data_IF_706995298804
#
_entry.id   IF_706995298804
#
_cell.length_a   1.000
_cell.length_b   1.000
_cell.length_c   1.000
_cell.angle_alpha   90.00
_cell.angle_beta   90.00
_cell.angle_gamma   90.00
#
_symmetry.space_group_name_H-M   'P 1'
#
loop_
_entity.id
_entity.type
_entity.pdbx_description
1 polymer ?
#
# COMPACT_ATOMS: atom_id res chain seq x y z
N UNK A 1 -15.68 -0.92 -11.53
CA UNK A 1 -14.67 -1.28 -11.72
C UNK A 1 -14.26 -2.44 -10.72
N UNK A 2 -14.47 -3.75 -11.32
CA UNK A 2 -14.44 -5.06 -9.91
C UNK A 2 -12.67 -4.74 -9.41
N UNK A 3 -12.75 -4.82 -8.36
CA UNK A 3 -11.50 -5.28 -7.84
C UNK A 3 -10.59 -5.93 -7.56
N UNK A 4 -9.41 -6.09 -8.26
CA UNK A 4 -8.67 -7.17 -8.38
C UNK A 4 -8.92 -8.61 -7.55
N UNK A 5 -8.84 -9.91 -7.76
CA UNK A 5 -9.51 -10.32 -7.45
C UNK A 5 -8.57 -11.73 -5.91
N UNK A 6 -7.01 -11.14 -6.31
CA UNK A 6 -6.16 -11.70 -5.46
C UNK A 6 -5.21 -10.80 -4.36
N UNK A 7 -5.28 -9.34 -4.60
CA UNK A 7 -4.39 -8.61 -4.13
C UNK A 7 -4.77 -8.43 -2.31
N UNK A 8 -3.92 -8.99 -1.53
CA UNK A 8 -3.71 -9.15 -0.32
C UNK A 8 -2.40 -8.51 0.26
N UNK A 9 -2.50 -7.28 1.41
CA UNK A 9 -0.89 -6.84 1.81
C UNK A 9 -0.23 -7.95 2.40
N UNK A 10 -0.92 -8.90 2.71
CA UNK A 10 0.39 -10.22 2.54
C UNK A 10 1.03 -10.90 2.09
N UNK A 11 0.91 -10.64 1.02
CA UNK A 11 1.68 -11.27 0.02
C UNK A 11 3.15 -10.43 0.01
N UNK A 12 3.62 -10.90 0.12
CA UNK A 12 5.28 -10.42 0.20
C UNK A 12 5.97 -10.20 -1.02
N UNK A 13 5.47 -10.72 -2.65
CA UNK A 13 5.89 -10.70 -3.94
C UNK A 13 5.22 -8.84 -4.05
N UNK A 14 3.78 -8.51 -3.42
CA UNK A 14 3.25 -7.31 -4.05
C UNK A 14 3.69 -6.09 -3.05
N UNK A 15 3.87 -6.78 -1.64
CA UNK A 15 3.83 -5.83 -0.43
C UNK A 15 5.11 -6.38 -0.25
N UNK A 16 6.45 -6.15 -0.01
CA UNK A 16 7.34 -7.04 0.30
C UNK A 16 7.77 -5.83 1.65
N UNK A 17 8.77 -6.48 2.48
CA UNK A 17 9.35 -5.78 4.06
C UNK A 17 10.11 -5.20 3.27
N UNK A 18 11.02 -4.55 4.29
CA UNK A 18 12.23 -3.87 3.76
C UNK A 18 13.36 -4.66 2.96
N UNK A 19 13.70 -5.74 4.17
CA UNK A 19 14.64 -6.64 3.40
C UNK A 19 14.20 -7.76 2.41
N UNK A 20 13.37 -7.15 1.68
CA UNK A 20 12.83 -8.17 0.54
C UNK A 20 12.21 -6.94 -0.56
N UNK A 21 13.13 -5.61 -0.31
CA UNK A 21 12.71 -4.67 -1.26
C UNK A 21 14.24 -4.83 -2.43
N UNK A 22 13.80 -4.64 -3.71
CA UNK A 22 14.74 -4.83 -4.66
C UNK A 22 16.34 -3.40 -4.55
N UNK A 23 17.32 -3.53 -4.24
CA UNK A 23 18.32 -3.19 -4.22
C UNK A 23 18.50 -2.43 -5.45
N UNK A 24 18.97 -0.87 -5.24
CA UNK A 24 18.98 -0.14 -6.21
C UNK A 24 19.90 -0.28 -7.32
N UNK A 25 21.38 -1.07 -6.87
CA UNK A 25 22.45 -1.63 -7.61
C UNK A 25 22.86 -3.13 -7.97
N UNK A 26 21.30 -3.83 -7.50
CA UNK A 26 21.51 -4.80 -8.15
C UNK A 26 20.01 -5.44 -8.71
N UNK A 27 20.47 -6.14 -9.72
CA UNK A 27 19.00 -6.70 -10.51
C UNK A 27 18.79 -7.84 -9.85
N UNK A 28 17.08 -7.87 -9.55
CA UNK A 28 16.14 -8.46 -9.07
C UNK A 28 15.32 -9.19 -9.60
N UNK A 29 15.39 -10.08 -10.45
CA UNK A 29 14.62 -10.73 -11.46
C UNK A 29 13.37 -11.07 -11.41
N UNK A 30 12.91 -10.92 -9.61
CA UNK A 30 11.65 -11.24 -9.23
C UNK A 30 10.71 -9.90 -9.66
N UNK A 31 11.19 -8.62 -10.02
CA UNK A 31 10.95 -7.54 -9.63
C UNK A 31 11.37 -6.78 -11.57
N UNK A 32 12.39 -6.87 -11.99
CA UNK A 32 12.65 -6.71 -12.80
C UNK A 32 12.95 -7.54 -14.16
N UNK A 33 12.82 -7.52 -15.33
CA UNK A 33 13.40 -8.25 -16.45
C UNK A 33 14.03 -7.04 -17.72
N UNK A 34 14.76 -7.69 -18.12
CA UNK A 34 15.84 -6.82 -19.14
C UNK A 34 15.11 -7.45 -20.58
N UNK A 35 14.90 -6.15 -21.40
CA UNK A 35 14.61 -5.93 -22.65
C UNK A 35 15.35 -6.11 -23.54
N UNK A 36 15.08 -6.67 -24.87
CA UNK A 36 16.14 -6.95 -25.84
C UNK A 36 17.20 -5.73 -26.20
N UNK A 37 16.61 -4.36 -25.60
CA UNK A 37 17.51 -3.51 -26.13
C UNK A 37 18.36 -2.50 -24.49
N UNK A 38 18.51 -3.66 -24.00
CA UNK A 38 18.91 -3.48 -22.59
C UNK A 38 18.91 -2.57 -21.72
N UNK A 39 17.87 -2.48 -21.72
CA UNK A 39 16.71 -1.61 -20.50
C UNK A 39 15.64 -2.98 -19.50
N UNK A 40 16.72 -2.42 -18.33
CA UNK A 40 15.84 -2.57 -17.01
C UNK A 40 14.76 -2.41 -17.12
N UNK A 41 13.19 -3.59 -16.94
CA UNK A 41 11.71 -2.69 -17.00
C UNK A 41 10.79 -3.21 -15.69
N UNK A 42 10.21 -2.54 -14.85
CA UNK A 42 9.74 -3.78 -13.97
C UNK A 42 8.89 -4.81 -15.04
N UNK A 43 8.60 -5.81 -13.96
CA UNK A 43 8.13 -7.13 -14.64
C UNK A 43 6.44 -7.04 -13.85
N UNK A 44 6.17 -6.25 -12.45
CA UNK A 44 5.17 -6.07 -11.83
C UNK A 44 5.23 -4.90 -11.34
N UNK A 45 4.03 -4.71 -10.57
CA UNK A 45 3.92 -3.43 -9.49
C UNK A 45 4.38 -4.24 -8.09
N UNK A 46 5.19 -3.90 -7.17
CA UNK A 46 4.93 -3.78 -5.64
C UNK A 46 4.87 -2.22 -5.08
N UNK A 47 4.83 -2.50 -3.75
CA UNK A 47 4.89 -1.30 -2.89
C UNK A 47 4.92 -1.80 -1.77
N UNK A 48 6.48 -1.15 -0.89
CA UNK A 48 6.44 -1.14 0.76
C UNK A 48 5.23 -0.32 1.09
N UNK A 49 5.17 -0.74 2.47
CA UNK A 49 4.44 -0.11 3.36
C UNK A 49 5.24 0.11 4.94
N UNK A 50 4.87 0.69 5.60
CA UNK A 50 5.09 1.01 7.18
C UNK A 50 4.28 1.78 7.78
N UNK A 51 4.60 1.83 9.62
CA UNK A 51 3.97 2.40 10.15
C UNK A 51 5.08 3.59 10.36
N UNK A 52 4.73 5.22 10.35
CA UNK A 52 5.47 5.77 10.81
C UNK A 52 5.89 5.76 12.50
N UNK A 53 7.01 5.88 13.21
CA UNK A 53 7.39 5.49 14.38
C UNK A 53 8.08 6.53 14.86
N UNK A 54 8.71 7.36 13.87
CA UNK A 54 9.62 8.58 14.51
C UNK A 54 9.53 9.89 12.80
N UNK A 55 8.94 10.93 13.37
CA UNK A 55 8.57 12.19 12.34
C UNK A 55 9.69 13.08 12.49
N UNK A 56 10.37 13.20 13.70
CA UNK A 56 11.32 14.52 13.95
C UNK A 56 11.93 15.03 12.98
N UNK A 57 12.25 14.64 11.71
CA UNK A 57 13.13 14.98 10.87
C UNK A 57 12.08 15.39 9.78
N UNK A 58 10.85 15.25 9.55
CA UNK A 58 10.16 14.94 8.27
C UNK A 58 9.49 16.80 7.68
N UNK A 59 9.86 17.50 9.01
CA UNK A 59 10.00 18.82 7.71
C UNK A 59 11.24 19.73 7.56
N UNK A 60 12.53 18.63 8.26
CA UNK A 60 13.61 19.12 7.83
C UNK A 60 14.28 19.45 6.41
N UNK A 61 14.10 20.00 5.73
CA UNK A 61 14.02 20.19 3.88
C UNK A 61 15.07 20.12 3.64
N UNK A 62 16.47 20.54 4.28
CA UNK A 62 17.73 20.73 4.30
C UNK A 62 18.68 19.03 4.45
N UNK A 63 17.70 18.16 4.97
CA UNK A 63 18.20 16.90 5.08
C UNK A 63 17.48 15.65 4.09
N UNK A 64 17.07 16.25 3.63
CA UNK A 64 15.69 15.56 2.60
C UNK A 64 14.78 15.31 3.85
N UNK A 65 13.52 15.52 3.41
CA UNK A 65 12.22 14.93 4.41
C UNK A 65 12.58 13.43 5.06
N UNK A 66 12.62 12.84 6.40
CA UNK A 66 13.05 12.11 6.57
C UNK A 66 11.70 11.58 7.95
N UNK A 67 11.37 10.23 7.92
CA UNK A 67 10.65 9.69 8.74
C UNK A 67 11.16 8.05 9.04
N UNK A 68 11.21 7.58 10.17
CA UNK A 68 11.60 6.55 10.85
C UNK A 68 9.78 5.20 10.40
N UNK A 69 10.08 4.21 9.70
CA UNK A 69 8.81 3.59 9.58
C UNK A 69 9.42 2.10 9.80
N UNK A 70 8.28 1.46 10.83
CA UNK A 70 8.14 0.15 11.64
C UNK A 70 7.33 -1.03 10.12
N UNK A 71 7.98 -1.46 9.69
CA UNK A 71 7.47 -2.32 8.43
C UNK A 71 6.82 -3.58 9.36
N UNK A 72 5.92 -4.41 8.48
CA UNK A 72 5.27 -5.34 8.91
C UNK A 72 5.89 -6.73 9.84
N UNK A 73 7.35 -6.59 9.82
CA UNK A 73 8.39 -7.35 10.51
C UNK A 73 8.66 -7.11 11.77
N UNK A 74 7.78 -5.91 11.36
CA UNK A 74 8.24 -4.86 13.41
C UNK A 74 9.62 -4.33 13.63
N UNK A 75 10.50 -4.44 12.24
CA UNK A 75 11.92 -4.05 11.72
C UNK A 75 11.79 -2.22 11.17
N UNK A 76 12.37 -1.55 12.07
CA UNK A 76 12.78 0.49 11.63
C UNK A 76 13.62 0.40 11.08
N UNK A 77 12.88 1.15 9.97
CA UNK A 77 13.75 1.57 8.78
C UNK A 77 13.67 3.23 8.32
N UNK A 78 14.64 3.88 7.35
CA UNK A 78 14.72 5.25 7.33
C UNK A 78 13.73 5.46 5.54
N UNK A 79 12.84 6.19 5.80
CA UNK A 79 12.82 6.49 4.08
C UNK A 79 13.05 8.00 4.14
N UNK A 80 13.84 8.73 2.88
CA UNK A 80 13.98 9.63 2.61
C UNK A 80 13.85 10.26 1.63
N UNK A 81 13.13 11.68 1.71
CA UNK A 81 11.98 12.13 0.54
C UNK A 81 13.38 13.21 -0.18
N UNK A 82 14.11 12.98 -1.05
CA UNK A 82 14.56 14.23 -2.33
C UNK A 82 13.70 14.02 -3.06
N UNK A 83 12.82 15.23 -3.29
CA UNK A 83 12.06 15.41 -4.24
C UNK A 83 12.33 16.07 -5.42
N UNK A 84 11.76 15.56 -6.50
CA UNK A 84 12.40 15.77 -7.84
C UNK A 84 10.94 16.39 -8.42
N UNK A 85 10.41 15.69 -8.07
CA UNK A 85 8.52 15.80 -9.15
C UNK A 85 7.36 15.56 -8.05
N UNK A 86 6.90 15.94 -8.32
CA UNK A 86 5.26 15.76 -7.73
C UNK A 86 5.20 16.46 -6.67
N UNK A 87 3.61 15.86 -5.46
CA UNK A 87 3.71 16.45 -4.71
C UNK A 87 2.92 15.73 -3.42
N UNK A 88 3.10 15.79 -1.89
CA UNK A 88 3.08 15.49 -0.81
C UNK A 88 2.62 16.38 0.76
N UNK A 89 1.28 16.12 0.76
CA UNK A 89 1.32 17.01 2.07
C UNK A 89 2.15 16.57 3.13
N UNK A 90 3.69 17.06 3.09
CA UNK A 90 4.58 16.81 4.31
C UNK A 90 3.70 16.46 6.23
N UNK A 91 2.98 17.51 6.01
CA UNK A 91 2.03 17.63 7.00
C UNK A 91 1.47 16.40 7.87
N UNK A 92 1.18 15.57 6.61
CA UNK A 92 0.40 14.28 6.92
C UNK A 92 2.32 13.12 7.37
N UNK A 93 2.89 13.64 7.51
CA UNK A 93 4.54 12.51 7.43
C UNK A 93 4.26 12.87 9.34
N UNK A 94 3.53 11.95 10.02
CA UNK A 94 3.02 12.10 11.69
C UNK A 94 3.06 10.64 11.95
N UNK A 95 3.42 10.57 13.16
CA UNK A 95 3.64 9.37 13.73
C UNK A 95 2.76 8.58 14.12
N UNK A 96 2.64 7.54 13.65
CA UNK A 96 0.84 6.63 13.96
C UNK A 96 0.14 6.27 12.73
N UNK A 97 0.57 7.32 11.87
CA UNK A 97 0.19 7.28 10.01
C UNK A 97 0.55 6.44 9.39
N UNK A 98 0.72 5.51 8.68
CA UNK A 98 1.11 4.42 7.21
C UNK A 98 1.51 4.83 5.87
N UNK A 99 2.97 5.16 5.54
CA UNK A 99 3.08 5.26 4.58
C UNK A 99 3.19 4.06 3.54
N UNK A 100 3.12 4.40 2.34
CA UNK A 100 2.94 3.59 1.32
C UNK A 100 3.97 4.49 0.12
N UNK A 101 5.04 3.45 -0.06
CA UNK A 101 5.60 3.86 -1.34
C UNK A 101 5.78 2.63 -2.22
N UNK A 102 5.25 3.10 -4.01
CA UNK A 102 5.16 2.38 -4.56
C UNK A 102 6.75 2.19 -5.68
N UNK A 103 6.68 0.95 -6.12
CA UNK A 103 7.99 0.80 -6.82
C UNK A 103 9.35 0.99 -5.69
N UNK A 104 8.81 1.01 -4.92
CA UNK A 104 10.20 1.07 -3.67
C UNK A 104 11.21 0.63 -3.87
N UNK A 105 12.65 0.92 -3.33
CA UNK A 105 13.69 0.12 -3.57
C UNK A 105 14.82 0.58 -2.59
N UNK A 106 15.83 -0.92 -1.44
CA UNK A 106 16.49 -0.18 -0.69
C UNK A 106 17.73 0.39 -1.41
N UNK A 107 18.28 1.64 -0.56
CA UNK A 107 19.64 2.54 -1.26
C UNK A 107 20.97 1.87 -0.05
N UNK A 108 21.82 1.57 -0.43
CA UNK A 108 23.13 2.10 0.85
C UNK A 108 23.08 3.74 0.06
N UNK A 109 23.25 4.05 1.48
CA UNK A 109 23.37 5.57 2.21
C UNK A 109 24.63 5.83 2.98
N UNK A 110 26.27 5.75 2.22
CA UNK A 110 27.06 5.75 2.56
C UNK A 110 27.55 7.30 3.50
N UNK A 111 26.82 8.09 3.70
CA UNK A 111 26.89 8.95 4.49
C UNK A 111 26.65 8.88 5.57
N UNK A 112 25.42 7.89 6.15
CA UNK A 112 24.73 7.57 7.26
C UNK A 112 24.83 6.14 7.36
N UNK A 113 25.82 5.34 6.98
CA UNK A 113 26.53 4.22 6.71
C UNK A 113 25.36 3.11 6.72
N UNK A 114 24.11 3.26 6.32
CA UNK A 114 22.71 2.44 6.44
C UNK A 114 22.16 2.44 4.98
N UNK A 115 21.01 1.14 5.03
CA UNK A 115 20.38 1.06 3.93
C UNK A 115 18.83 1.59 4.32
N UNK A 116 18.34 2.26 3.22
CA UNK A 116 17.00 3.01 3.43
C UNK A 116 16.34 3.43 1.99
N UNK A 117 15.03 3.61 2.30
CA UNK A 117 14.44 4.09 0.93
C UNK A 117 14.45 5.48 0.65
N UNK A 118 15.17 5.65 -0.68
CA UNK A 118 15.08 6.96 -1.11
C UNK A 118 13.80 7.16 -2.37
N UNK A 119 13.14 8.61 -1.81
CA UNK A 119 11.95 8.62 -2.77
C UNK A 119 12.28 9.90 -3.60
N UNK A 120 12.00 10.36 -4.65
CA UNK A 120 12.25 11.09 -5.30
C UNK A 120 11.27 11.63 -6.24
N UNK A 121 9.50 10.81 -6.78
CA UNK A 121 8.80 11.30 -6.73
C UNK A 121 7.89 11.07 -6.44
N UNK A 122 7.29 12.21 -5.47
CA UNK A 122 5.99 12.07 -4.56
C UNK A 122 4.68 11.31 -5.15
N UNK A 123 4.61 11.48 -6.10
CA UNK A 123 3.35 10.96 -6.44
C UNK A 123 2.96 9.50 -6.58
N UNK A 124 4.05 8.60 -6.16
CA UNK A 124 4.08 7.55 -5.93
C UNK A 124 4.21 7.29 -4.13
N UNK A 125 4.03 8.05 -3.86
CA UNK A 125 3.55 7.75 -2.08
C UNK A 125 2.47 8.21 -1.67
N UNK A 126 1.92 7.47 -0.91
CA UNK A 126 0.27 7.50 -0.37
C UNK A 126 0.82 7.75 1.35
N UNK A 127 0.04 8.48 2.19
CA UNK A 127 -0.10 8.92 3.36
C UNK A 127 -1.31 8.16 3.87
N UNK A 128 -1.42 7.29 4.41
CA UNK A 128 -3.30 6.99 5.24
C UNK A 128 -2.61 6.91 6.92
N UNK A 129 -3.66 8.39 7.57
CA UNK A 129 -3.23 8.49 8.28
C UNK A 129 -3.89 7.35 9.81
N UNK A 130 -3.41 6.67 9.60
CA UNK A 130 -3.81 5.14 10.50
C UNK A 130 -2.72 4.38 10.70
N UNK A 131 -2.72 3.96 11.84
CA UNK A 131 -2.32 2.86 12.43
C UNK A 131 -1.74 1.76 11.30
N UNK A 132 -0.30 0.75 11.68
CA UNK A 132 -0.31 -0.30 10.63
C UNK A 132 -1.15 -1.53 11.33
N UNK A 133 -1.07 -1.47 11.96
CA UNK A 133 -2.30 -2.66 12.80
C UNK A 133 -4.06 -2.44 12.64
N UNK A 134 -4.10 -1.57 12.31
CA UNK A 134 -5.84 -0.99 12.27
C UNK A 134 -5.56 -1.48 10.49
N UNK A 135 -5.04 -0.76 9.53
CA UNK A 135 -4.34 -1.22 8.46
C UNK A 135 -4.81 -2.86 8.00
N UNK A 136 -3.99 -3.14 8.68
CA UNK A 136 -3.91 -4.79 8.46
C UNK A 136 -4.98 -5.41 8.77
N UNK A 137 -5.86 -5.17 9.64
CA UNK A 137 -6.83 -5.54 10.38
C UNK A 137 -8.28 -5.33 9.13
N UNK A 138 -8.15 -4.17 8.93
CA UNK A 138 -9.11 -3.61 7.67
C UNK A 138 -9.07 -4.64 6.09
N UNK A 139 -7.93 -4.61 6.20
CA UNK A 139 -7.37 -5.26 5.02
C UNK A 139 -7.89 -6.31 4.77
N UNK A 140 -7.52 -7.25 5.72
CA UNK A 140 -7.98 -8.56 6.08
C UNK A 140 -9.73 -8.95 6.46
N UNK A 141 -10.13 -8.07 6.75
CA UNK A 141 -11.61 -8.26 7.15
C UNK A 141 -12.42 -7.79 5.80
N UNK A 142 -11.85 -7.07 4.37
CA UNK A 142 -12.79 -6.30 3.95
C UNK A 142 -12.14 -6.67 2.33
N UNK A 143 -10.73 -7.09 2.09
CA UNK A 143 -10.30 -7.45 0.94
C UNK A 143 -9.73 -8.89 0.67
N UNK A 144 -9.28 -9.48 1.81
CA UNK A 144 -8.50 -10.62 1.60
C UNK A 144 -10.17 -11.67 1.70
N UNK A 145 -11.17 -11.11 2.66
CA UNK A 145 -12.48 -11.91 2.95
C UNK A 145 -13.46 -11.92 1.58
N UNK A 146 -13.51 -11.23 0.47
CA UNK A 146 -14.31 -10.93 -0.50
C UNK A 146 -15.61 -12.45 -0.55
N UNK A 147 -14.98 -13.54 -0.46
CA UNK A 147 -16.02 -14.49 -0.71
C UNK A 147 -16.81 -14.96 0.84
N UNK A 148 -16.63 -14.14 1.94
CA UNK A 148 -17.61 -14.11 2.98
C UNK A 148 -18.60 -12.59 2.68
N UNK A 149 -19.44 -12.68 3.78
CA UNK A 149 -20.48 -11.65 4.42
C UNK A 149 -19.07 -10.74 4.83
N UNK A 150 -18.85 -9.27 5.05
CA UNK A 150 -18.17 -8.65 5.97
C UNK A 150 -19.15 -8.59 7.22
N UNK A 151 -20.24 -8.85 7.23
CA UNK A 151 -20.64 -8.50 8.55
C UNK A 151 -20.96 -9.91 9.54
N UNK A 152 -21.97 -11.10 8.70
CA UNK A 152 -22.10 -12.09 9.76
C UNK A 152 -21.32 -13.06 8.99
N UNK A 153 -20.04 -13.06 8.70
CA UNK A 153 -19.16 -14.35 7.93
C UNK A 153 -19.84 -15.29 7.01
N UNK A 154 -21.31 -15.33 6.82
CA UNK A 154 -21.95 -16.51 6.17
C UNK A 154 -21.22 -15.98 4.39
N UNK A 155 -20.87 -17.33 3.94
CA UNK A 155 -20.36 -17.07 2.46
C UNK A 155 -21.08 -16.87 0.99
N UNK A 156 -20.69 -15.46 0.61
CA UNK A 156 -20.90 -15.26 -0.57
C UNK A 156 -20.80 -15.56 -2.22
N UNK A 157 -19.66 -16.64 -1.94
CA UNK A 157 -19.21 -16.95 -3.14
C UNK A 157 -20.48 -17.63 -4.45
N UNK A 158 -21.46 -18.42 -3.71
CA UNK A 158 -22.82 -18.17 -4.61
C UNK A 158 -23.35 -17.60 -5.00
N UNK A 159 -23.36 -16.27 -4.47
CA UNK A 159 -23.80 -15.20 -4.92
C UNK A 159 -23.65 -14.63 -6.19
N UNK A 160 -22.18 -15.09 -6.81
CA UNK A 160 -21.25 -14.72 -7.70
C UNK A 160 -21.02 -13.03 -7.62
N UNK A 161 -20.85 -12.05 -8.89
CA UNK A 161 -20.96 -11.04 -9.05
C UNK A 161 -22.49 -10.00 -8.87
N UNK A 162 -23.43 -11.04 -7.75
CA UNK A 162 -24.74 -10.13 -7.60
C UNK A 162 -24.73 -10.23 -5.98
N UNK A 163 -23.69 -10.37 -5.65
CA UNK A 163 -23.49 -10.07 -3.81
C UNK A 163 -23.65 -8.40 -3.76
N UNK A 164 -24.61 -8.20 -2.83
CA UNK A 164 -24.49 -6.67 -2.68
C UNK A 164 -22.81 -6.38 -2.11
N UNK A 165 -22.48 -4.96 -2.40
CA UNK A 165 -21.72 -4.63 -1.67
C UNK A 165 -22.30 -2.89 -1.22
N UNK A 166 -21.00 -2.36 -0.57
CA UNK A 166 -20.54 -1.19 -0.20
C UNK A 166 -20.56 0.18 -1.63
N UNK A 167 -21.63 0.92 -1.87
CA UNK A 167 -21.49 1.28 -3.25
C UNK A 167 -20.26 2.61 -3.26
N UNK A 168 -20.15 3.12 -1.64
CA UNK A 168 -18.54 3.90 -2.21
C UNK A 168 -17.94 2.63 -2.30
N UNK A 169 -17.22 2.30 -1.35
CA UNK A 169 -15.79 1.50 -1.09
C UNK A 169 -15.72 0.27 -2.26
N UNK A 170 -16.97 -0.69 -2.44
CA UNK A 170 -16.84 -1.76 -3.12
C UNK A 170 -16.23 -2.74 -2.49
N UNK A 171 -15.45 -3.08 -1.47
CA UNK A 171 -14.66 -3.63 -0.15
C UNK A 171 -15.87 -4.36 0.51
N UNK A 172 -16.75 -3.85 1.19
CA UNK A 172 -17.68 -4.21 2.15
C UNK A 172 -18.42 -5.32 1.43
N UNK A 173 -18.83 -6.65 1.40
CA UNK A 173 -19.82 -7.65 0.44
C UNK A 173 -21.02 -7.88 1.33
N UNK A 174 -21.80 -8.48 1.51
CA UNK A 174 -23.08 -8.99 1.77
C UNK A 174 -23.16 -10.10 1.52
N UNK A 175 -23.78 -10.98 2.15
CA UNK A 175 -24.93 -12.18 1.76
C UNK A 175 -26.18 -11.28 1.06
N UNK A 176 -27.23 -10.19 1.87
CA UNK A 176 -28.57 -9.48 1.09
C UNK A 176 -27.90 -8.37 1.19
N UNK A 177 -29.33 -7.59 0.93
CA UNK A 177 -29.31 -6.28 1.01
C UNK A 177 -29.76 -5.92 2.36
N UNK A 178 -30.39 -6.44 3.04
CA UNK A 178 -30.83 -6.67 4.80
C UNK A 178 -29.91 -6.48 5.58
N UNK A 179 -28.81 -7.58 5.28
CA UNK A 179 -27.58 -7.35 6.13
C UNK A 179 -26.99 -6.43 6.02
N UNK A 180 -26.49 -5.25 4.74
CA UNK A 180 -26.23 -4.30 4.55
C UNK A 180 -26.68 -3.48 5.35
N UNK A 181 -28.30 -3.13 5.27
CA UNK A 181 -28.33 -2.06 5.78
C UNK A 181 -28.18 -2.33 6.99
N UNK A 182 -28.72 -3.18 7.54
CA UNK A 182 -28.40 -3.37 9.28
C UNK A 182 -26.99 -3.10 9.93
N UNK A 183 -26.04 -3.13 8.99
CA UNK A 183 -24.60 -3.39 9.55
C UNK A 183 -23.73 -2.32 8.65
N UNK A 184 -24.74 -1.31 8.18
CA UNK A 184 -23.96 -0.47 7.28
C UNK A 184 -23.28 1.18 8.54
N UNK A 185 -23.94 1.34 10.00
CA UNK A 185 -23.53 2.33 10.79
C UNK A 185 -22.13 1.53 11.20
N UNK A 186 -22.14 0.35 11.35
CA UNK A 186 -20.68 -0.54 11.63
C UNK A 186 -19.66 -0.60 11.07
N UNK A 187 -19.76 -0.50 9.36
CA UNK A 187 -18.81 -0.30 8.21
C UNK A 187 -18.54 1.05 8.49
N UNK A 188 -19.51 1.80 8.60
CA UNK A 188 -19.56 3.13 8.52
C UNK A 188 -17.83 3.99 8.97
N UNK A 189 -17.18 3.34 10.07
CA UNK A 189 -16.43 3.41 10.58
C UNK A 189 -15.05 3.18 9.82
N UNK A 190 -15.58 1.87 9.23
CA UNK A 190 -14.15 1.30 8.00
C UNK A 190 -14.07 2.10 6.78
N UNK A 191 -15.37 2.21 5.97
CA UNK A 191 -15.23 2.33 4.69
C UNK A 191 -14.50 3.69 4.50
N UNK A 192 -14.26 4.63 5.13
CA UNK A 192 -13.02 5.25 4.56
C UNK A 192 -12.15 5.11 4.37
N UNK A 193 -11.28 4.06 5.51
CA UNK A 193 -10.07 3.71 4.81
C UNK A 193 -10.44 2.66 3.71
N UNK A 194 -11.32 1.66 3.64
CA UNK A 194 -11.70 0.84 2.44
C UNK A 194 -11.59 1.46 0.96
N UNK A 195 -12.03 3.02 0.97
CA UNK A 195 -11.53 3.72 0.32
C UNK A 195 -10.32 3.56 -0.04
N UNK A 196 -9.57 4.64 0.55
CA UNK A 196 -7.79 4.63 0.48
C UNK A 196 -7.07 3.41 0.34
N UNK A 197 -7.46 2.14 0.91
CA UNK A 197 -6.93 1.15 0.63
C UNK A 197 -7.54 0.53 -1.26
N UNK A 198 -8.25 0.75 -1.28
CA UNK A 198 -9.04 0.68 -2.53
C UNK A 198 -7.87 1.47 -3.90
N UNK A 199 -7.41 2.41 -3.34
CA UNK A 199 -6.47 3.16 -4.16
C UNK A 199 -5.41 2.67 -4.11
N UNK A 200 -4.98 1.82 -3.07
CA UNK A 200 -3.67 0.88 -2.82
C UNK A 200 -3.58 -0.42 -4.05
N UNK A 201 -4.59 -0.84 -3.85
CA UNK A 201 -5.09 -1.86 -5.02
C UNK A 201 -5.35 -1.40 -5.89
N UNK A 202 -5.46 -0.39 -6.99
CA UNK A 202 -6.37 -0.49 -8.28
C UNK A 202 -5.87 -0.41 -9.34
N UNK A 203 -4.61 -1.29 -9.42
CA UNK A 203 -3.74 -1.88 -9.78
C UNK A 203 -3.47 -3.32 -10.24
N UNK A 204 -3.13 -3.61 -11.41
CA UNK A 204 -2.33 -5.04 -11.55
C UNK A 204 -1.37 -4.92 -11.10
N UNK A 205 -1.29 -5.96 -9.60
CA UNK A 205 0.44 -6.49 -9.47
C UNK A 205 0.78 -7.43 -10.05
N UNK A 206 0.61 -8.39 -10.45
CA UNK A 206 0.71 -9.13 -11.60
C UNK A 206 1.58 -8.77 -12.92
N UNK A 207 1.48 -7.83 -13.49
CA UNK A 207 1.70 -7.31 -14.46
C UNK A 207 2.35 -5.98 -14.86
N UNK A 208 3.57 -5.68 -15.22
CA UNK A 208 3.69 -3.93 -15.03
C UNK A 208 3.33 -3.59 -16.48
N UNK A 209 2.34 -2.51 -16.19
CA UNK A 209 1.98 -1.74 -18.14
C UNK A 209 2.80 -0.55 -18.10
N UNK A 210 2.85 0.25 -16.63
CA UNK A 210 3.04 1.51 -17.22
C UNK A 210 3.78 2.36 -15.50
N UNK A 211 4.25 3.14 -15.28
CA UNK A 211 4.37 3.50 -14.12
C UNK A 211 3.12 4.24 -13.81
N UNK A 212 2.33 4.19 -12.65
CA UNK A 212 0.86 4.50 -12.09
C UNK A 212 0.97 5.27 -10.91
N UNK A 213 0.84 6.18 -10.79
CA UNK A 213 1.09 6.80 -9.32
C UNK A 213 -0.08 6.64 -8.46
N UNK A 214 -0.43 7.34 -7.36
CA UNK A 214 -0.86 7.30 -6.45
C UNK A 214 -1.77 8.34 -6.84
N UNK A 215 -3.46 8.17 -6.68
CA UNK A 215 -4.36 9.17 -7.19
C UNK A 215 -4.03 10.27 -5.85
N UNK A 216 -4.23 11.32 -6.18
CA UNK A 216 -4.60 12.24 -5.46
C UNK A 216 -6.20 13.15 -5.35
#
# INVERSE_FOLDING_TARGET
>A
MALPTHTSLQNRLYFPSFAELPQADELDNNYFTEQPNGMLLPNRTWTFFGEIVGDSLSQLSVLGHRVEVRDVTGSVHSILFFPTSGSLDMSGLRTGATVFVRYAMRCFFSDLATEAIKVEELNFVKVIPMNLDMLLYTASMYFDRQSHCSACGACVAGLGGSAPRCEACQAAVYCSPACREANAPLHGSFCGLCCELAQVFNLSFDSFIEWVPFRQ
#
